data_IF_302536368601
#
_entry.id   IF_302536368601
#
_cell.length_a   1.000
_cell.length_b   1.000
_cell.length_c   1.000
_cell.angle_alpha   90.00
_cell.angle_beta   90.00
_cell.angle_gamma   90.00
#
_symmetry.space_group_name_H-M   'P 1'
#
loop_
_entity.id
_entity.type
_entity.pdbx_description
1 polymer ?
#
# COMPACT_ATOMS: atom_id res chain seq x y z
N UNK A 1 14.46 4.85 -16.08
CA UNK A 1 14.30 3.29 -15.28
C UNK A 1 13.93 3.84 -13.87
N UNK A 2 12.97 2.62 -13.77
CA UNK A 2 12.14 2.67 -12.38
C UNK A 2 12.69 1.99 -11.00
N UNK A 3 13.15 2.84 -10.16
CA UNK A 3 14.26 2.12 -9.38
C UNK A 3 13.74 0.66 -8.75
N UNK A 4 13.96 -0.36 -8.64
CA UNK A 4 12.99 -1.66 -7.61
C UNK A 4 13.63 -0.82 -5.64
N UNK A 5 11.97 -0.81 -5.13
CA UNK A 5 12.13 -0.78 -4.22
C UNK A 5 12.42 -2.24 -3.60
N UNK A 6 13.29 -2.32 -2.77
CA UNK A 6 13.12 -3.76 -2.06
C UNK A 6 12.56 -3.97 -0.75
N UNK A 7 11.28 -4.66 -0.77
CA UNK A 7 10.34 -4.63 0.52
C UNK A 7 11.26 -5.82 1.22
N UNK A 8 11.62 -4.91 2.71
CA UNK A 8 12.24 -6.14 3.68
C UNK A 8 11.75 -6.73 4.85
N UNK A 9 11.89 -7.62 5.25
CA UNK A 9 11.88 -8.57 6.62
C UNK A 9 10.54 -8.79 7.17
N UNK A 10 9.63 -10.16 7.44
CA UNK A 10 8.97 -10.65 8.05
C UNK A 10 8.11 -10.09 8.82
N UNK A 11 8.41 -9.03 9.92
CA UNK A 11 7.30 -8.52 10.68
C UNK A 11 6.33 -7.46 10.00
N UNK A 12 6.00 -7.83 8.68
CA UNK A 12 5.72 -7.05 7.64
C UNK A 12 4.61 -7.17 6.61
N UNK A 13 4.14 -8.54 6.81
CA UNK A 13 3.72 -8.99 5.41
C UNK A 13 2.36 -8.15 5.31
N UNK A 14 1.60 -7.64 6.71
CA UNK A 14 0.28 -7.09 6.28
C UNK A 14 0.74 -5.40 5.82
N UNK A 15 2.09 -5.28 6.31
CA UNK A 15 2.01 -3.87 6.39
C UNK A 15 2.60 -3.44 4.71
N UNK A 16 3.25 -4.42 3.82
CA UNK A 16 3.71 -4.65 2.77
C UNK A 16 2.87 -5.25 1.96
N UNK A 17 1.15 -5.47 2.29
CA UNK A 17 0.27 -5.92 1.59
C UNK A 17 -0.68 -4.46 1.16
N UNK A 18 -0.78 -3.87 2.84
CA UNK A 18 -1.03 -2.49 2.36
C UNK A 18 -0.33 -1.68 1.72
N UNK A 19 0.90 -1.63 1.51
CA UNK A 19 1.82 -0.91 0.61
C UNK A 19 1.81 -0.98 -0.82
N UNK A 20 1.96 -2.61 -1.28
CA UNK A 20 1.47 -2.95 -2.16
C UNK A 20 0.06 -3.00 -2.77
N UNK A 21 -1.14 -2.73 -2.10
CA UNK A 21 -2.62 -1.94 -2.33
C UNK A 21 -2.82 -0.83 -2.45
N UNK A 22 -1.71 0.36 -1.91
CA UNK A 22 -1.67 1.59 -2.38
C UNK A 22 -1.19 1.53 -3.13
N UNK A 23 0.01 1.03 -3.95
CA UNK A 23 0.92 1.38 -4.92
C UNK A 23 -0.23 0.73 -5.70
N UNK A 24 -0.80 0.02 -6.23
CA UNK A 24 -1.21 -0.92 -6.70
C UNK A 24 -2.48 0.13 -7.21
N UNK A 25 -3.40 0.75 -6.55
CA UNK A 25 -4.47 1.75 -6.54
C UNK A 25 -4.20 2.96 -6.97
N UNK A 26 -2.87 3.65 -6.81
CA UNK A 26 -2.03 4.87 -7.63
C UNK A 26 -1.76 4.32 -9.03
N UNK A 27 -1.71 2.90 -9.02
CA UNK A 27 -1.48 3.02 -10.50
C UNK A 27 -2.60 2.87 -11.94
N UNK A 28 -3.98 2.24 -10.96
CA UNK A 28 -4.68 2.20 -11.62
C UNK A 28 -6.12 2.91 -11.56
N UNK A 29 -6.39 3.71 -10.52
CA UNK A 29 -7.17 4.31 -10.30
C UNK A 29 -8.73 3.68 -9.74
N UNK A 30 -8.11 2.33 -9.80
CA UNK A 30 -9.60 1.61 -9.84
C UNK A 30 -9.74 0.35 -8.52
N UNK A 31 -11.26 -0.10 -7.96
CA UNK A 31 -11.12 -0.69 -6.58
C UNK A 31 -10.60 -2.15 -6.89
N UNK A 32 -9.21 -2.40 -6.06
CA UNK A 32 -8.72 -3.54 -5.91
C UNK A 32 -9.25 -5.15 -5.63
N UNK A 33 -9.04 -5.86 -6.54
CA UNK A 33 -9.52 -7.41 -6.01
C UNK A 33 -8.44 -8.09 -4.86
N UNK A 34 -8.55 -9.01 -4.33
CA UNK A 34 -7.41 -10.24 -4.11
C UNK A 34 -7.53 -10.60 -5.43
N UNK A 35 -7.47 -10.84 -6.12
CA UNK A 35 -6.79 -11.52 -7.76
C UNK A 35 -5.96 -10.76 -8.32
N UNK A 36 -6.36 -9.58 -8.44
CA UNK A 36 -6.03 -8.26 -9.34
C UNK A 36 -4.72 -7.74 -8.56
N UNK A 37 -4.72 -7.84 -6.97
CA UNK A 37 -3.57 -7.49 -6.52
C UNK A 37 -2.16 -8.19 -6.55
N UNK A 38 -2.79 -9.60 -6.57
CA UNK A 38 -1.88 -10.96 -6.56
C UNK A 38 -0.92 -10.79 -8.08
N UNK A 39 -1.56 -10.52 -9.35
CA UNK A 39 -1.17 -10.55 -10.53
C UNK A 39 -0.56 -9.34 -10.57
N UNK A 40 -0.73 -8.12 -10.20
CA UNK A 40 0.05 -6.71 -10.47
C UNK A 40 0.71 -6.36 -9.42
N UNK A 41 0.74 -6.99 -8.42
CA UNK A 41 1.49 -6.89 -7.21
C UNK A 41 2.56 -7.94 -7.42
N UNK A 42 2.82 -9.14 -8.25
CA UNK A 42 3.12 -10.14 -8.15
C UNK A 42 3.36 -11.07 -6.60
N UNK A 43 2.42 -11.12 -6.00
CA UNK A 43 2.67 -11.33 -4.77
C UNK A 43 2.92 -12.99 -4.91
N UNK A 44 3.91 -13.61 -4.03
CA UNK A 44 3.75 -15.18 -3.68
C UNK A 44 2.60 -15.75 -2.88
N UNK A 45 1.46 -15.03 -2.07
CA UNK A 45 0.59 -15.60 -1.50
C UNK A 45 -0.46 -15.77 -2.28
N UNK A 46 -1.89 -16.41 -1.39
CA UNK A 46 -3.05 -17.04 -2.02
C UNK A 46 -3.77 -15.60 -2.23
N UNK A 47 -4.38 -15.71 -2.78
CA UNK A 47 -6.00 -14.66 -2.88
C UNK A 47 -6.69 -15.45 -1.78
N UNK A 48 -6.87 -16.38 -1.14
CA UNK A 48 -7.65 -16.29 0.49
C UNK A 48 -6.92 -16.09 1.80
N UNK A 49 -6.06 -15.41 1.95
CA UNK A 49 -4.91 -15.08 2.39
C UNK A 49 -4.79 -13.50 1.73
N UNK A 50 -4.74 -13.32 0.74
CA UNK A 50 -5.22 -11.92 0.64
C UNK A 50 -6.34 -11.20 1.10
N UNK A 51 -7.77 -12.02 1.07
CA UNK A 51 -8.90 -11.58 1.43
C UNK A 51 -8.98 -11.50 3.19
N UNK A 52 -8.42 -12.76 3.49
CA UNK A 52 -8.32 -12.76 4.84
C UNK A 52 -7.66 -11.06 5.67
N UNK A 53 -6.13 -10.36 4.96
CA UNK A 53 -5.44 -9.10 5.28
C UNK A 53 -6.69 -8.69 5.16
N UNK A 54 -7.30 -8.30 3.69
CA UNK A 54 -8.06 -6.88 3.83
C UNK A 54 -9.19 -6.99 4.58
N UNK A 55 -9.40 -8.34 5.18
CA UNK A 55 -10.41 -8.09 5.95
C UNK A 55 -10.10 -7.55 7.36
N UNK A 56 -8.80 -8.36 8.01
CA UNK A 56 -8.23 -7.19 8.78
C UNK A 56 -7.63 -5.66 8.27
N UNK A 57 -7.31 -5.40 7.37
CA UNK A 57 -7.09 -3.71 7.15
C UNK A 57 -8.12 -3.01 7.34
N UNK A 58 -9.62 -3.65 7.02
CA UNK A 58 -10.75 -3.17 6.85
C UNK A 58 -11.04 -2.96 8.64
N UNK A 59 -11.22 -3.56 9.20
CA UNK A 59 -11.53 -3.67 10.54
C UNK A 59 -10.48 -2.79 11.11
N UNK A 60 -9.23 -2.02 10.57
CA UNK A 60 -8.23 -1.48 11.17
C UNK A 60 -8.41 0.14 10.50
N UNK A 61 -9.52 -0.19 9.62
CA UNK A 61 -10.25 1.29 8.88
C UNK A 61 -8.96 1.83 7.74
N UNK A 62 -8.11 0.81 7.38
CA UNK A 62 -7.20 1.19 6.22
C UNK A 62 -7.54 0.82 5.45
N UNK A 63 -8.48 0.38 4.75
CA UNK A 63 -9.35 -0.28 3.37
C UNK A 63 -10.87 -0.28 3.92
N UNK A 64 -11.43 0.27 2.88
CA UNK A 64 -13.18 0.04 2.90
C UNK A 64 -13.43 -0.97 1.78
N UNK A 65 -14.75 -0.90 1.69
CA UNK A 65 -15.87 -1.71 0.79
C UNK A 65 -16.25 -1.24 -0.28
N UNK A 66 -15.86 -1.60 -1.50
CA UNK A 66 -15.96 -1.31 -2.93
C UNK A 66 -17.87 -1.70 -2.85
N UNK A 67 -18.22 -0.85 -3.72
CA UNK A 67 -19.86 -1.70 -3.93
C UNK A 67 -20.00 -3.29 -4.93
N UNK A 68 -18.98 -2.95 -5.35
CA UNK A 68 -18.63 -4.52 -5.96
C UNK A 68 -17.96 -5.51 -4.82
N UNK A 69 -18.70 -6.75 -4.53
CA UNK A 69 -18.98 -7.44 -3.57
C UNK A 69 -16.95 -8.09 -3.08
N UNK A 70 -16.13 -7.82 -3.76
CA UNK A 70 -14.60 -8.26 -3.13
C UNK A 70 -14.12 -7.60 -3.75
N UNK A 71 -14.14 -6.16 -4.35
CA UNK A 71 -13.37 -5.08 -4.10
C UNK A 71 -13.04 -4.64 -3.03
N UNK A 72 -11.78 -3.59 -2.98
CA UNK A 72 -11.66 -2.38 -1.31
C UNK A 72 -11.49 -1.03 -2.77
N UNK A 73 -10.88 -0.09 -1.36
CA UNK A 73 -10.38 0.99 -1.78
C UNK A 73 -9.74 1.60 -0.66
N UNK A 74 -8.54 1.97 -1.02
CA UNK A 74 -7.69 2.47 -0.04
C UNK A 74 -8.23 3.97 0.81
N UNK A 75 -8.40 3.74 2.47
CA UNK A 75 -8.90 5.22 3.23
C UNK A 75 -7.62 6.31 3.13
N UNK A 76 -8.23 7.46 3.55
CA UNK A 76 -7.12 8.37 3.69
C UNK A 76 -6.11 7.55 4.57
N UNK A 77 -6.56 7.57 6.06
CA UNK A 77 -5.37 6.63 7.13
C UNK A 77 -4.51 5.73 6.32
N UNK A 78 -5.01 5.26 4.97
CA UNK A 78 -3.94 4.06 4.47
C UNK A 78 -2.85 5.31 3.70
N UNK A 79 -3.41 5.93 2.82
CA UNK A 79 -2.47 7.08 2.38
C UNK A 79 -1.59 7.52 3.64
N UNK A 80 -2.17 8.11 4.12
CA UNK A 80 -1.04 8.57 5.21
C UNK A 80 0.31 8.01 5.54
N UNK A 81 -0.48 6.93 6.10
CA UNK A 81 0.80 5.56 6.55
C UNK A 81 1.41 5.15 5.71
N UNK A 82 1.13 5.24 4.21
CA UNK A 82 2.45 4.72 2.84
C UNK A 82 2.97 6.01 2.71
N UNK A 83 2.34 7.30 2.72
CA UNK A 83 2.80 8.48 2.71
C UNK A 83 4.08 8.73 3.93
N UNK A 84 3.68 8.57 5.23
CA UNK A 84 5.22 8.94 5.97
C UNK A 84 6.16 7.81 6.29
N UNK A 85 5.37 6.31 5.73
CA UNK A 85 6.62 5.09 4.98
C UNK A 85 7.56 5.78 3.85
N UNK A 86 6.96 6.18 2.87
CA UNK A 86 7.38 6.73 1.92
C UNK A 86 8.44 8.39 1.45
N UNK A 87 7.67 9.03 2.12
CA UNK A 87 8.23 10.73 2.35
C UNK A 87 9.09 10.43 3.38
N UNK A 88 10.41 9.58 3.24
CA UNK A 88 11.78 10.13 4.43
C UNK A 88 12.20 11.32 3.62
N UNK A 89 11.58 12.55 3.91
CA UNK A 89 12.78 13.63 3.72
C UNK A 89 14.27 13.52 4.01
N UNK A 90 14.70 14.02 3.39
CA UNK A 90 16.20 14.19 3.74
C UNK A 90 16.19 15.64 3.94
N UNK A 91 16.30 15.88 5.20
CA UNK A 91 16.05 17.35 5.47
C UNK A 91 17.18 18.02 5.13
N UNK A 92 16.70 18.96 3.64
CA UNK A 92 17.94 19.58 2.81
C UNK A 92 18.19 20.67 3.84
N UNK A 93 19.23 20.48 4.37
CA UNK A 93 19.87 21.50 5.25
C UNK A 93 19.93 22.67 4.46
N UNK A 94 19.15 23.80 4.87
CA UNK A 94 19.03 24.93 4.24
C UNK A 94 20.36 25.97 4.57
N UNK A 95 21.28 26.13 3.95
CA UNK A 95 22.60 26.43 4.04
C UNK A 95 22.14 27.99 4.55
N UNK A 96 21.69 28.65 5.46
CA UNK A 96 21.41 29.76 5.72
C UNK A 96 22.47 30.79 5.72
N UNK A 97 23.76 30.44 5.34
CA UNK A 97 25.17 31.15 5.63
C UNK A 97 24.80 31.76 3.42
N UNK A 98 24.09 32.14 3.14
CA UNK A 98 23.71 32.61 2.16
C UNK A 98 22.81 33.78 1.41
N UNK A 99 22.22 34.33 2.57
CA UNK A 99 21.57 35.66 2.72
C UNK A 99 22.50 36.39 3.53
#
# INVERSE_FOLDING_TARGET
MLKRIKVGSDLNKKESLLDAFVKTYLQTLEPISSKRLKELANLKISCATIRNYFQILSKEGMLHQAHSSGARLPTFKAFENYWQKSLRFEVLKVNEKRL
#
